data_IF_217339766379
#
_entry.id   IF_217339766379
#
_cell.length_a   1.000
_cell.length_b   1.000
_cell.length_c   1.000
_cell.angle_alpha   90.00
_cell.angle_beta   90.00
_cell.angle_gamma   90.00
#
_symmetry.space_group_name_H-M   'P 1'
#
loop_
_entity.id
_entity.type
_entity.pdbx_description
1 polymer ?
#
# COMPACT_ATOMS: atom_id res chain seq x y z
N UNK A 1 25.69 19.97 -20.21
CA UNK A 1 24.15 19.19 -20.96
C UNK A 1 24.02 18.07 -20.32
N UNK A 2 22.67 17.24 -19.90
CA UNK A 2 22.94 16.07 -19.50
C UNK A 2 21.81 15.57 -20.97
N UNK A 3 22.24 14.61 -21.45
CA UNK A 3 21.82 14.11 -22.57
C UNK A 3 20.84 13.14 -22.35
N UNK A 4 19.31 13.59 -22.99
CA UNK A 4 18.09 12.45 -22.00
C UNK A 4 18.27 11.06 -23.61
N UNK A 5 18.84 10.17 -22.77
CA UNK A 5 18.95 8.77 -23.22
C UNK A 5 20.19 8.31 -23.17
N UNK A 6 21.40 8.97 -22.34
CA UNK A 6 22.67 8.44 -22.46
C UNK A 6 22.62 6.98 -20.78
N UNK A 7 23.06 6.29 -21.04
CA UNK A 7 23.30 5.26 -20.21
C UNK A 7 24.63 5.49 -18.85
N UNK A 8 24.11 5.69 -18.28
CA UNK A 8 25.07 5.85 -16.91
C UNK A 8 25.57 4.60 -16.25
N UNK A 9 26.76 4.11 -15.80
CA UNK A 9 27.32 2.68 -14.77
C UNK A 9 28.22 3.17 -14.21
N UNK A 10 28.25 3.28 -12.76
CA UNK A 10 28.87 3.91 -11.61
C UNK A 10 28.83 3.24 -10.45
N UNK A 11 29.05 3.87 -9.46
CA UNK A 11 28.58 3.82 -8.18
C UNK A 11 28.83 5.22 -7.43
N UNK A 12 27.66 5.29 -7.34
CA UNK A 12 27.51 7.23 -6.62
C UNK A 12 26.76 8.04 -7.39
N UNK A 13 27.20 8.59 -8.50
CA UNK A 13 26.94 9.23 -9.94
C UNK A 13 25.72 9.95 -9.41
N UNK A 14 25.48 10.73 -10.33
CA UNK A 14 24.23 11.59 -10.77
C UNK A 14 24.18 11.56 -12.20
N UNK A 15 22.67 11.04 -12.27
CA UNK A 15 22.37 10.68 -13.81
C UNK A 15 21.13 11.26 -14.20
N UNK A 16 21.41 11.29 -15.81
CA UNK A 16 20.04 11.87 -16.67
C UNK A 16 19.82 11.06 -17.72
N UNK A 17 19.05 10.15 -17.58
CA UNK A 17 18.88 8.95 -18.51
C UNK A 17 18.38 7.81 -18.45
N UNK A 18 19.44 6.76 -18.66
CA UNK A 18 19.08 5.06 -17.38
C UNK A 18 20.43 5.07 -16.81
N UNK A 19 20.33 5.32 -15.32
CA UNK A 19 21.34 4.45 -14.67
C UNK A 19 21.62 2.84 -14.53
N UNK A 20 22.49 2.48 -14.49
CA UNK A 20 22.49 0.72 -14.02
C UNK A 20 23.89 0.92 -13.05
N UNK A 21 23.67 0.67 -11.85
CA UNK A 21 24.57 1.02 -11.00
C UNK A 21 24.19 0.32 -9.35
N UNK A 22 24.92 1.04 -8.41
CA UNK A 22 24.85 1.13 -6.97
C UNK A 22 24.79 1.87 -6.47
N UNK A 23 23.72 2.78 -5.43
CA UNK A 23 23.66 3.93 -5.10
C UNK A 23 23.78 5.51 -6.23
N UNK A 24 23.07 4.85 -7.33
CA UNK A 24 23.26 6.35 -8.08
C UNK A 24 22.32 7.28 -7.97
N UNK A 25 22.43 8.51 -8.36
CA UNK A 25 20.97 9.75 -7.79
C UNK A 25 20.25 10.26 -9.24
N UNK A 26 19.45 9.50 -9.80
CA UNK A 26 18.92 10.76 -11.20
C UNK A 26 18.41 11.41 -11.02
N UNK A 27 18.41 12.38 -11.74
CA UNK A 27 17.22 13.78 -11.59
C UNK A 27 16.62 14.17 -12.80
N UNK A 28 15.00 13.52 -13.36
CA UNK A 28 15.04 13.81 -14.65
C UNK A 28 13.11 13.91 -14.73
N UNK A 29 13.00 13.11 -16.56
CA UNK A 29 11.61 13.06 -16.87
C UNK A 29 11.84 11.48 -17.94
N UNK A 30 11.51 10.47 -17.18
CA UNK A 30 11.50 9.67 -18.12
C UNK A 30 12.99 8.91 -18.08
N UNK A 31 12.96 8.81 -16.32
CA UNK A 31 14.10 7.71 -15.93
C UNK A 31 14.51 6.38 -16.27
N UNK A 32 15.26 5.39 -16.20
CA UNK A 32 15.43 4.18 -15.61
C UNK A 32 16.55 4.09 -15.08
N UNK A 33 15.95 3.17 -13.82
CA UNK A 33 17.31 3.27 -12.89
C UNK A 33 17.53 1.54 -12.14
N UNK A 34 18.06 1.06 -12.69
CA UNK A 34 18.64 -0.30 -12.76
C UNK A 34 19.22 -0.79 -11.72
N UNK A 35 19.46 -0.86 -10.81
CA UNK A 35 20.25 -1.47 -9.64
C UNK A 35 20.45 -1.94 -8.41
N UNK A 36 20.94 -1.25 -7.08
CA UNK A 36 20.44 -1.42 -5.77
C UNK A 36 21.17 -0.17 -4.91
N UNK A 37 19.83 0.25 -4.38
CA UNK A 37 19.33 1.46 -3.95
C UNK A 37 19.77 2.94 -4.59
N UNK A 38 19.48 2.92 -5.86
CA UNK A 38 19.20 3.88 -6.00
C UNK A 38 18.43 4.54 -5.85
N UNK A 39 18.72 6.47 -5.96
CA UNK A 39 17.17 7.32 -5.70
C UNK A 39 16.98 7.94 -7.04
N UNK A 40 16.22 8.39 -7.39
CA UNK A 40 15.66 8.68 -8.25
C UNK A 40 14.55 9.84 -7.93
N UNK A 41 14.57 11.24 -8.34
CA UNK A 41 13.46 11.87 -8.29
C UNK A 41 13.44 13.22 -9.50
N UNK A 42 12.05 12.54 -9.48
CA UNK A 42 11.09 13.27 -11.19
C UNK A 42 9.76 13.01 -11.70
N UNK A 43 9.70 12.89 -12.64
CA UNK A 43 8.22 12.59 -12.84
C UNK A 43 8.36 11.31 -14.51
N UNK A 44 7.63 10.18 -13.98
CA UNK A 44 7.56 9.10 -14.40
C UNK A 44 8.49 8.19 -14.89
N UNK A 45 9.29 7.86 -14.06
CA UNK A 45 10.73 7.07 -13.54
C UNK A 45 10.26 5.82 -13.29
N UNK A 46 11.07 5.08 -14.12
CA UNK A 46 11.10 2.83 -14.31
C UNK A 46 12.28 3.14 -13.42
N UNK A 47 12.25 2.18 -12.03
CA UNK A 47 12.90 1.31 -10.79
C UNK A 47 12.64 -0.04 -11.45
N UNK A 48 13.97 -0.52 -11.29
CA UNK A 48 14.01 -2.40 -11.15
C UNK A 48 15.53 -2.65 -10.39
N UNK A 49 14.93 -2.91 -8.96
CA UNK A 49 16.49 -2.73 -8.37
C UNK A 49 15.55 -3.84 -6.70
N UNK A 50 16.49 -3.18 -5.98
CA UNK A 50 16.57 -3.97 -4.52
C UNK A 50 17.17 -2.79 -3.43
N UNK A 51 16.05 -2.13 -2.81
CA UNK A 51 16.40 -0.90 -2.05
C UNK A 51 16.18 0.27 -2.60
N UNK A 52 15.58 0.31 -3.33
CA UNK A 52 15.54 1.70 -4.41
C UNK A 52 14.52 3.00 -3.70
N UNK A 53 14.76 4.51 -4.09
CA UNK A 53 13.82 5.24 -3.18
C UNK A 53 13.77 6.22 -4.37
N UNK A 54 12.42 6.50 -4.79
CA UNK A 54 11.37 6.49 -5.87
C UNK A 54 10.90 7.86 -5.45
N UNK A 55 11.23 9.23 -5.93
CA UNK A 55 10.54 10.34 -5.36
C UNK A 55 9.63 11.38 -6.28
N UNK A 56 8.47 11.42 -6.83
CA UNK A 56 8.05 11.87 -8.18
C UNK A 56 6.12 11.87 -8.67
N UNK A 57 6.19 11.41 -9.87
CA UNK A 57 4.84 11.42 -10.21
C UNK A 57 4.42 10.95 -11.29
N UNK A 58 4.11 9.25 -11.14
CA UNK A 58 3.84 8.49 -12.00
C UNK A 58 4.91 7.40 -11.84
N UNK A 59 5.86 7.78 -11.16
CA UNK A 59 6.97 6.56 -10.64
C UNK A 59 6.25 5.13 -10.66
N UNK A 60 7.49 4.11 -11.52
CA UNK A 60 6.95 2.72 -11.47
C UNK A 60 8.21 1.77 -10.58
N UNK A 61 8.01 1.72 -9.52
CA UNK A 61 8.96 0.52 -8.91
C UNK A 61 8.90 -0.59 -8.78
N UNK A 62 10.26 -1.68 -9.27
CA UNK A 62 9.38 -3.01 -9.65
C UNK A 62 11.24 -3.92 -8.76
N UNK A 63 10.61 -3.93 -7.43
CA UNK A 63 12.25 -5.57 -6.78
C UNK A 63 11.72 -5.74 -5.68
N UNK A 64 12.46 -5.20 -4.85
CA UNK A 64 12.29 -5.57 -3.19
C UNK A 64 12.93 -4.74 -2.54
N UNK A 65 11.88 -4.24 -1.77
CA UNK A 65 11.85 -3.33 -0.53
C UNK A 65 11.94 -1.69 -1.44
N UNK A 66 11.76 -1.68 -2.02
CA UNK A 66 11.36 -0.22 -3.05
C UNK A 66 10.56 0.83 -1.93
N UNK A 67 11.19 2.05 -1.89
CA UNK A 67 10.27 3.19 -1.05
C UNK A 67 9.83 4.21 -1.87
N UNK A 68 8.34 4.51 -2.45
CA UNK A 68 8.15 5.15 -3.25
C UNK A 68 7.67 6.76 -2.66
N UNK A 69 7.55 7.49 -3.34
CA UNK A 69 7.19 9.21 -2.74
C UNK A 69 6.27 10.10 -3.64
N UNK A 70 5.05 10.23 -3.72
CA UNK A 70 5.26 11.15 -4.43
C UNK A 70 3.04 11.40 -5.00
N UNK A 71 2.67 10.89 -6.39
CA UNK A 71 1.14 10.77 -6.51
C UNK A 71 1.56 10.25 -7.72
N UNK A 72 0.52 9.02 -7.42
CA UNK A 72 0.12 7.92 -8.43
C UNK A 72 1.33 7.03 -8.50
N UNK A 73 1.71 6.79 -7.67
CA UNK A 73 3.63 5.88 -7.58
C UNK A 73 2.84 4.44 -7.74
N UNK A 74 3.32 3.37 -8.93
CA UNK A 74 3.30 1.79 -8.83
C UNK A 74 4.11 1.12 -8.51
N UNK A 75 4.47 0.49 -7.63
CA UNK A 75 5.52 -0.19 -6.93
C UNK A 75 5.04 -1.52 -6.55
N UNK A 76 6.00 -2.56 -7.28
CA UNK A 76 5.90 -3.80 -7.25
C UNK A 76 6.55 -4.66 -6.82
N UNK A 77 6.63 -5.39 -5.64
CA UNK A 77 7.71 -6.54 -5.37
C UNK A 77 7.20 -7.14 -3.54
N UNK A 78 8.38 -7.02 -3.45
CA UNK A 78 8.26 -7.57 -1.57
C UNK A 78 8.80 -6.53 -0.84
N UNK A 79 7.95 -5.70 0.04
CA UNK A 79 8.03 -5.24 1.17
C UNK A 79 8.35 -3.40 1.13
N UNK A 80 7.63 -3.22 -0.35
CA UNK A 80 7.43 -2.09 -1.02
C UNK A 80 6.63 -1.04 0.28
N UNK A 81 6.99 0.26 0.20
CA UNK A 81 6.46 1.34 1.07
C UNK A 81 6.06 2.35 -0.16
N UNK A 82 5.19 2.61 -0.71
CA UNK A 82 4.38 3.84 -1.32
C UNK A 82 3.74 4.97 -0.28
N UNK A 83 4.15 6.47 -0.82
CA UNK A 83 3.47 7.40 0.21
C UNK A 83 3.42 8.45 -0.60
N UNK A 84 2.19 8.51 -0.98
CA UNK A 84 1.63 9.70 -1.55
C UNK A 84 0.01 9.85 -1.96
N UNK A 85 -0.60 9.72 -3.06
CA UNK A 85 -2.32 9.82 -3.96
C UNK A 85 -2.17 9.46 -4.85
N UNK A 86 -3.16 7.96 -4.50
CA UNK A 86 -3.41 6.80 -5.50
C UNK A 86 -2.39 5.89 -5.75
N UNK A 87 -1.83 5.85 -5.11
CA UNK A 87 -0.72 5.00 -4.79
C UNK A 87 -1.18 3.44 -4.90
N UNK A 88 -0.06 2.63 -5.53
CA UNK A 88 -0.59 0.72 -5.83
C UNK A 88 0.51 0.35 -5.83
N UNK A 89 0.96 -0.54 -4.26
CA UNK A 89 1.88 -1.24 -4.15
C UNK A 89 1.33 -2.71 -4.05
N UNK A 90 2.09 -3.56 -4.73
CA UNK A 90 1.74 -4.59 -5.02
C UNK A 90 2.38 -5.87 -4.68
N UNK A 91 2.82 -6.72 -3.92
CA UNK A 91 3.17 -7.63 -3.75
C UNK A 91 3.27 -8.61 -1.80
N UNK A 92 4.37 -8.11 -1.28
CA UNK A 92 4.65 -9.02 0.12
C UNK A 92 4.70 -8.19 1.23
N UNK A 93 4.09 -7.74 2.15
CA UNK A 93 4.72 -6.70 3.23
C UNK A 93 4.38 -5.47 2.42
N UNK A 94 3.55 -4.69 1.78
CA UNK A 94 3.62 -3.53 1.37
C UNK A 94 2.66 -2.71 1.97
N UNK A 95 2.94 -1.98 1.50
CA UNK A 95 2.72 -0.66 3.28
C UNK A 95 2.36 1.08 2.38
N UNK A 96 1.34 0.94 1.61
CA UNK A 96 0.77 2.00 1.09
C UNK A 96 0.37 2.96 1.74
N UNK A 97 0.17 4.62 1.88
CA UNK A 97 0.05 5.40 2.69
C UNK A 97 -0.10 6.49 2.53
N UNK A 98 -2.00 7.44 2.10
CA UNK A 98 -1.97 8.63 1.40
C UNK A 98 -3.52 8.32 0.44
N UNK A 99 -3.85 8.44 0.11
CA UNK A 99 -5.08 9.26 -0.27
C UNK A 99 -5.40 7.96 -2.07
N UNK A 100 -6.88 7.07 -1.69
CA UNK A 100 -6.62 6.74 -2.79
C UNK A 100 -6.10 5.41 -2.96
N UNK A 101 -5.35 4.64 -1.93
CA UNK A 101 -4.29 4.07 -2.04
C UNK A 101 -4.82 2.52 -1.93
N UNK A 102 -3.96 1.77 -2.97
CA UNK A 102 -4.02 0.49 -3.56
C UNK A 102 -3.25 -0.61 -2.78
N UNK A 103 -2.90 -0.89 -1.69
CA UNK A 103 -2.12 -2.52 -1.73
C UNK A 103 -2.58 -3.93 -1.99
N UNK A 104 -1.79 -4.31 -2.39
CA UNK A 104 -2.28 -5.77 -3.34
C UNK A 104 -0.93 -6.76 -2.79
N UNK A 105 -1.52 -8.00 -1.87
CA UNK A 105 -0.47 -8.77 -1.34
C UNK A 105 -0.66 -9.73 -0.22
N UNK A 106 -0.06 -9.72 0.80
CA UNK A 106 0.18 -10.73 2.25
C UNK A 106 1.30 -9.49 3.00
N UNK A 107 0.18 -9.63 4.65
CA UNK A 107 0.95 -8.53 5.00
C UNK A 107 1.08 -6.78 4.73
N UNK A 108 -0.20 -6.74 3.97
CA UNK A 108 -0.51 -5.55 3.76
C UNK A 108 -0.74 -4.23 4.67
N UNK A 109 -0.43 -3.55 4.24
CA UNK A 109 -0.91 -2.27 4.93
C UNK A 109 -1.09 -0.95 4.29
N UNK A 110 -2.00 -0.53 3.91
CA UNK A 110 -2.30 0.57 3.65
C UNK A 110 -3.76 1.36 4.42
N UNK A 111 -3.31 2.65 4.24
CA UNK A 111 -3.90 3.69 5.21
C UNK A 111 -3.43 5.10 4.92
N UNK A 112 -4.98 5.65 5.01
CA UNK A 112 -5.15 6.94 4.11
C UNK A 112 -7.04 6.95 4.05
N UNK A 113 -7.20 7.20 2.76
CA UNK A 113 -8.80 7.44 2.29
C UNK A 113 -9.82 6.97 0.84
N UNK A 114 -10.04 5.97 1.13
CA UNK A 114 -10.94 5.62 0.03
C UNK A 114 -9.38 4.10 -0.28
N UNK A 115 -9.10 3.78 1.25
CA UNK A 115 -8.12 2.50 0.98
C UNK A 115 -8.40 1.24 0.68
N UNK A 116 -7.74 0.78 0.04
CA UNK A 116 -7.69 -0.26 -0.68
C UNK A 116 -6.77 -1.65 -0.49
N UNK A 117 -6.87 -1.95 0.65
CA UNK A 117 -5.41 -2.56 1.32
C UNK A 117 -6.24 -4.18 1.55
N UNK A 118 -5.56 -5.07 0.37
CA UNK A 118 -6.01 -6.42 -0.38
C UNK A 118 -4.88 -7.13 0.18
N UNK A 119 -4.87 -7.34 1.15
CA UNK A 119 -4.23 -8.82 1.87
C UNK A 119 -4.10 -9.25 3.34
N UNK A 120 -3.33 -10.43 3.06
CA UNK A 120 -3.16 -11.11 4.83
C UNK A 120 -2.16 -10.36 5.59
N UNK A 121 -3.24 -9.86 6.20
CA UNK A 121 -3.05 -9.11 8.02
C UNK A 121 -2.59 -8.15 7.89
N UNK A 122 -3.25 -7.29 8.58
CA UNK A 122 -3.69 -5.82 8.10
C UNK A 122 -4.25 -5.90 6.84
N UNK A 123 -5.59 -6.67 6.87
CA UNK A 123 -6.61 -6.63 5.95
C UNK A 123 -7.36 -5.69 5.74
N UNK A 124 -6.59 -4.86 5.48
CA UNK A 124 -7.50 -3.09 5.75
C UNK A 124 -8.14 -2.57 3.86
N UNK A 125 -9.10 -3.90 3.36
CA UNK A 125 -9.28 -4.08 2.66
C UNK A 125 -10.89 -3.25 2.08
N UNK A 126 -10.99 -1.50 1.41
CA UNK A 126 -11.64 -1.37 0.49
C UNK A 126 -12.05 0.16 0.38
N UNK A 127 -12.87 0.35 -0.87
CA UNK A 127 -13.77 1.70 -1.29
C UNK A 127 -14.32 2.29 -0.45
N UNK A 128 -13.81 3.29 0.25
CA UNK A 128 -14.67 4.54 1.35
C UNK A 128 -14.70 3.62 2.61
N UNK A 129 -13.92 2.78 2.88
CA UNK A 129 -14.27 2.04 4.26
C UNK A 129 -13.18 2.62 4.90
N UNK A 130 -13.48 2.26 5.90
CA UNK A 130 -12.01 1.98 7.27
C UNK A 130 -12.05 0.11 7.33
N UNK A 131 -11.19 -0.22 6.39
CA UNK A 131 -11.35 -1.44 6.63
C UNK A 131 -9.77 -1.55 6.95
N UNK A 132 -9.57 -2.23 8.75
CA UNK A 132 -8.60 -1.48 9.42
C UNK A 132 -7.65 -2.85 10.37
N UNK A 133 -7.03 -3.48 9.99
CA UNK A 133 -6.22 -4.27 11.23
C UNK A 133 -5.20 -5.56 11.21
N UNK A 134 -5.00 -5.80 12.14
CA UNK A 134 -3.80 -7.10 12.52
C UNK A 134 -4.52 -8.34 12.20
N UNK A 135 -4.42 -9.44 11.00
CA UNK A 135 -5.33 -9.90 10.43
C UNK A 135 -6.81 -9.47 11.41
N UNK A 136 -6.91 -8.68 11.36
CA UNK A 136 -8.49 -7.98 11.75
C UNK A 136 -8.97 -8.33 9.73
N UNK A 137 -10.14 -9.12 9.34
CA UNK A 137 -10.54 -9.32 8.48
C UNK A 137 -11.96 -8.42 8.46
N UNK A 138 -11.30 -7.33 7.95
CA UNK A 138 -12.44 -5.87 8.52
C UNK A 138 -13.55 -5.54 6.77
N UNK A 139 -13.85 -6.44 6.59
CA UNK A 139 -14.14 -6.66 5.32
C UNK A 139 -15.89 -6.29 5.15
N UNK A 140 -16.05 -4.92 4.58
CA UNK A 140 -17.17 -4.39 4.42
C UNK A 140 -17.31 -3.07 3.76
N UNK A 141 -18.63 -2.63 2.90
CA UNK A 141 -18.42 -1.45 1.91
C UNK A 141 -18.86 -0.21 2.40
N UNK A 142 -18.03 0.77 2.98
CA UNK A 142 -18.35 1.95 3.61
C UNK A 142 -18.71 1.61 5.18
N UNK A 143 -18.00 0.12 5.62
CA UNK A 143 -17.91 -0.23 7.01
C UNK A 143 -16.96 0.33 7.81
N UNK A 144 -16.70 0.92 8.45
CA UNK A 144 -15.47 1.32 9.47
C UNK A 144 -15.30 -0.16 10.87
N UNK A 145 -14.81 -1.08 9.58
CA UNK A 145 -14.24 -2.32 10.01
C UNK A 145 -12.88 -2.27 11.05
N UNK A 146 -12.76 -2.61 12.61
CA UNK A 146 -12.03 -1.74 13.56
C UNK A 146 -12.10 -3.47 14.24
N UNK A 147 -11.02 -3.24 15.08
CA UNK A 147 -10.77 -4.22 16.11
C UNK A 147 -10.71 -5.31 16.56
N UNK A 148 -10.19 -6.26 17.61
CA UNK A 148 -8.51 -7.03 17.50
C UNK A 148 -9.31 -8.35 17.18
N UNK A 149 -8.63 -9.46 15.98
CA UNK A 149 -9.22 -10.19 15.89
C UNK A 149 -10.61 -10.41 15.09
N UNK A 150 -11.19 -9.17 14.77
CA UNK A 150 -12.24 -9.13 14.61
C UNK A 150 -12.48 -10.00 13.02
N UNK A 151 -13.89 -10.41 12.93
CA UNK A 151 -14.11 -10.86 11.98
C UNK A 151 -15.28 -10.24 11.07
N UNK A 152 -15.58 -8.93 10.68
CA UNK A 152 -16.50 -8.14 10.29
C UNK A 152 -16.68 -8.41 8.94
N UNK A 153 -18.43 -8.72 8.42
CA UNK A 153 -18.36 -8.83 7.52
C UNK A 153 -19.88 -8.74 7.09
N UNK A 154 -20.05 -7.70 6.39
CA UNK A 154 -21.64 -7.30 6.27
C UNK A 154 -21.66 -6.21 5.46
N UNK A 155 -22.48 -5.10 5.81
CA UNK A 155 -22.96 -4.26 5.23
C UNK A 155 -23.08 -3.04 5.52
N UNK A 156 -22.40 -1.64 5.96
CA UNK A 156 -22.92 -0.94 6.91
C UNK A 156 -22.58 -0.90 8.03
N UNK A 157 -21.93 -2.69 8.50
CA UNK A 157 -21.63 -2.73 10.40
C UNK A 157 -21.04 -1.83 11.14
N UNK A 158 -21.45 -1.28 12.43
CA UNK A 158 -21.21 -1.13 13.40
C UNK A 158 -20.64 -1.80 14.65
N UNK A 159 -19.88 -2.58 14.58
CA UNK A 159 -19.31 -3.24 15.73
C UNK A 159 -18.34 -2.70 16.86
N UNK A 160 -18.50 -2.41 18.05
CA UNK A 160 -17.89 -1.76 19.05
C UNK A 160 -17.24 -2.65 20.58
N UNK A 161 -16.66 -4.09 20.07
CA UNK A 161 -16.32 -4.99 21.16
C UNK A 161 -15.23 -5.28 21.39
N UNK A 162 -14.64 -6.37 21.37
CA UNK A 162 -13.42 -6.90 21.69
C UNK A 162 -13.21 -8.50 20.82
N UNK A 163 -12.61 -9.07 19.72
CA UNK A 163 -12.70 -10.34 19.34
C UNK A 163 -14.28 -10.53 18.63
N UNK A 164 -14.44 -9.67 18.27
CA UNK A 164 -16.17 -9.95 17.92
C UNK A 164 -16.24 -10.86 16.53
N UNK A 165 -17.06 -11.40 16.22
CA UNK A 165 -17.38 -11.96 14.87
C UNK A 165 -19.28 -11.50 14.26
N UNK A 166 -18.87 -10.30 14.07
CA UNK A 166 -20.01 -9.57 13.57
C UNK A 166 -20.67 -9.71 11.57
N UNK A 167 -21.42 -10.20 11.85
CA UNK A 167 -22.51 -10.99 10.76
C UNK A 167 -23.99 -10.54 10.32
N UNK A 168 -24.15 -9.95 9.48
CA UNK A 168 -24.85 -9.82 8.77
C UNK A 168 -25.30 -8.09 7.95
N UNK A 169 -26.87 -7.94 8.93
CA UNK A 169 -27.54 -6.37 8.29
C UNK A 169 -27.55 -6.03 9.57
N UNK A 170 -26.72 -4.51 9.63
CA UNK A 170 -27.18 -3.29 10.41
C UNK A 170 -27.41 -4.22 11.97
N UNK A 171 -26.61 -4.87 12.46
CA UNK A 171 -26.23 -4.78 13.95
C UNK A 171 -25.59 -3.96 14.64
N UNK A 172 -25.86 -3.82 15.90
CA UNK A 172 -24.53 -2.89 16.05
C UNK A 172 -24.42 -3.60 17.92
N UNK A 173 -22.63 -4.83 17.79
CA UNK A 173 -22.82 -5.07 18.60
C UNK A 173 -21.91 -4.34 20.00
N UNK A 174 -22.03 -4.38 20.94
CA UNK A 174 -21.77 -4.01 22.39
C UNK A 174 -21.39 -4.82 23.07
N UNK A 175 -20.43 -6.09 23.16
CA UNK A 175 -20.37 -6.85 23.62
C UNK A 175 -18.93 -6.91 24.27
N UNK A 176 -18.31 -8.20 24.43
CA UNK A 176 -16.63 -8.86 24.73
C UNK A 176 -17.04 -10.55 24.04
N UNK A 177 -16.60 -10.46 23.13
CA UNK A 177 -15.71 -11.87 22.60
C UNK A 177 -17.78 -12.32 22.09
N UNK A 178 -18.06 -11.52 21.79
CA UNK A 178 -19.71 -12.07 21.25
C UNK A 178 -20.04 -11.98 19.71
N UNK A 179 -20.91 -13.30 18.99
CA UNK A 179 -20.87 -13.37 18.26
C UNK A 179 -22.35 -12.78 17.80
N UNK A 180 -22.21 -11.54 16.59
CA UNK A 180 -23.71 -11.30 16.67
C UNK A 180 -24.34 -11.86 15.45
N UNK A 181 -25.69 -12.30 15.53
CA UNK A 181 -26.17 -12.92 14.30
C UNK A 181 -27.76 -12.54 13.92
N UNK A 182 -27.75 -11.71 12.79
CA UNK A 182 -28.88 -11.15 12.32
C UNK A 182 -30.17 -11.91 12.47
N UNK A 183 -31.63 -10.57 13.26
CA UNK A 183 -32.27 -11.03 13.66
C UNK A 183 -32.52 -11.39 14.81
N UNK A 184 -31.51 -10.53 15.73
CA UNK A 184 -31.90 -10.60 17.70
C UNK A 184 -32.21 -11.66 18.38
N UNK A 185 -31.22 -12.45 18.30
CA UNK A 185 -30.77 -13.59 18.95
C UNK A 185 -28.92 -12.89 19.82
N UNK A 186 -28.99 -12.10 20.85
CA UNK A 186 -27.48 -12.26 21.29
C UNK A 186 -27.45 -13.84 22.13
N UNK A 187 -26.40 -14.61 21.95
CA UNK A 187 -26.46 -16.15 22.49
C UNK A 187 -25.15 -15.82 23.50
#
# INVERSE_FOLDING_TARGET
MVGFGEVYAGYGEVCVGVSVGYGEVSVGYGEVCLGYGEVCLGYGEVYVGYGEVCVGYGEVCLGYGEVCVGYGEVCVGYGEVCLGYGEECVGYGEVCVGYGEVCLGYGEVCVGYGEVCLGYGEECVGYGKVSVGYGEVCLGYGEVCLWYGEVWVGYGEMCLGYGEVCLGYVEVCLGYGEVCLGYGQIL
#
